data_IF_876321713689
#
_entry.id   IF_876321713689
#
_cell.length_a   1.000
_cell.length_b   1.000
_cell.length_c   1.000
_cell.angle_alpha   90.00
_cell.angle_beta   90.00
_cell.angle_gamma   90.00
#
_symmetry.space_group_name_H-M   'P 1'
#
loop_
_entity.id
_entity.type
_entity.pdbx_description
1 polymer ?
#
# COMPACT_ATOMS: atom_id res chain seq x y z
N UNK A 1 -15.59 -35.46 11.00
CA UNK A 1 -15.08 -34.71 9.84
C UNK A 1 -15.83 -33.83 8.98
N UNK A 2 -16.94 -33.05 9.87
CA UNK A 2 -17.22 -31.57 9.57
C UNK A 2 -16.57 -30.35 9.95
N UNK A 3 -16.41 -30.88 11.13
CA UNK A 3 -15.51 -30.07 12.27
C UNK A 3 -14.14 -29.47 11.45
N UNK A 4 -13.71 -30.97 11.21
CA UNK A 4 -11.73 -30.34 10.81
C UNK A 4 -12.30 -29.80 9.40
N UNK A 5 -13.33 -29.75 8.64
CA UNK A 5 -13.99 -29.22 6.94
C UNK A 5 -14.43 -27.98 7.22
N UNK A 6 -15.20 -27.22 7.84
CA UNK A 6 -15.32 -26.17 8.63
C UNK A 6 -13.96 -25.24 9.10
N UNK A 7 -13.08 -25.81 10.25
CA UNK A 7 -11.59 -25.31 10.12
C UNK A 7 -10.62 -25.04 8.83
N UNK A 8 -10.47 -25.95 7.84
CA UNK A 8 -9.73 -26.07 6.85
C UNK A 8 -10.80 -24.88 5.90
N UNK A 9 -12.02 -24.63 5.51
CA UNK A 9 -12.30 -23.64 5.05
C UNK A 9 -12.30 -22.28 5.60
N UNK A 10 -12.61 -22.07 6.81
CA UNK A 10 -12.07 -20.80 7.65
C UNK A 10 -10.55 -20.48 7.34
N UNK A 11 -9.55 -21.42 7.62
CA UNK A 11 -8.28 -20.98 6.72
C UNK A 11 -8.20 -20.75 5.59
N UNK A 12 -8.70 -20.89 4.62
CA UNK A 12 -8.62 -20.17 3.36
C UNK A 12 -9.17 -19.17 3.30
N UNK A 13 -9.66 -18.57 3.86
CA UNK A 13 -10.16 -17.01 3.17
C UNK A 13 -9.11 -16.18 4.19
N UNK A 14 -7.75 -16.44 4.67
CA UNK A 14 -6.70 -15.75 5.51
C UNK A 14 -5.86 -15.32 4.21
N UNK A 15 -6.26 -13.82 3.28
CA UNK A 15 -5.49 -13.18 2.42
C UNK A 15 -4.64 -12.72 2.83
N UNK A 16 -3.65 -12.55 2.65
CA UNK A 16 -2.34 -11.58 2.90
C UNK A 16 -1.97 -10.95 1.74
N UNK A 17 -2.24 -9.71 1.96
CA UNK A 17 -1.87 -8.61 1.14
C UNK A 17 -0.94 -8.09 1.68
N UNK A 18 0.43 -8.30 0.22
CA UNK A 18 1.93 -7.95 0.42
C UNK A 18 1.64 -6.32 0.64
N UNK A 19 2.33 -5.90 1.82
CA UNK A 19 2.81 -5.18 1.41
C UNK A 19 3.41 -4.14 -0.12
N UNK A 20 3.60 -3.02 -0.26
CA UNK A 20 4.12 -2.63 -1.42
C UNK A 20 4.99 -0.93 -1.36
N UNK A 21 6.06 -1.25 -1.71
CA UNK A 21 6.23 -0.03 -2.01
C UNK A 21 6.85 0.91 -2.91
N UNK A 22 5.47 2.06 -2.68
CA UNK A 22 5.34 3.65 -3.75
C UNK A 22 6.44 4.62 -3.66
N UNK A 23 7.04 5.25 -4.99
CA UNK A 23 8.56 5.47 -5.47
C UNK A 23 7.51 6.93 -5.27
N UNK A 24 8.12 7.60 -5.13
CA UNK A 24 8.09 9.26 -5.26
C UNK A 24 9.45 9.62 -5.92
N UNK A 25 9.28 10.64 -6.49
CA UNK A 25 10.70 11.02 -7.14
C UNK A 25 10.47 11.84 -8.87
N UNK A 26 11.38 12.91 -8.93
CA UNK A 26 11.00 13.12 -10.42
C UNK A 26 11.17 12.38 -11.97
N UNK A 27 12.12 11.43 -11.04
CA UNK A 27 12.35 9.98 -12.41
C UNK A 27 11.26 8.83 -12.42
N UNK A 28 10.44 8.87 -11.18
CA UNK A 28 9.68 7.88 -10.36
C UNK A 28 7.78 7.86 -11.19
N UNK A 29 7.59 7.13 -11.00
CA UNK A 29 5.68 6.87 -11.41
C UNK A 29 5.05 8.22 -10.97
N UNK A 30 5.26 8.21 -9.51
CA UNK A 30 4.84 9.34 -8.69
C UNK A 30 5.18 10.21 -8.42
N UNK A 31 4.65 11.44 -9.43
CA UNK A 31 5.55 12.79 -8.87
C UNK A 31 5.30 13.59 -7.71
N UNK A 32 3.81 13.38 -7.23
CA UNK A 32 3.94 13.63 -6.37
C UNK A 32 3.68 13.04 -5.01
N UNK A 33 3.72 13.62 -3.50
CA UNK A 33 3.16 12.84 -2.89
C UNK A 33 1.45 12.03 -2.50
N UNK A 34 0.54 13.18 -3.15
CA UNK A 34 -0.40 13.33 -2.60
C UNK A 34 -0.94 12.50 -3.72
N UNK A 35 -0.55 12.10 -5.02
CA UNK A 35 -0.77 10.92 -5.80
C UNK A 35 -0.50 9.35 -5.09
N UNK A 36 0.74 9.39 -5.33
CA UNK A 36 1.00 8.24 -3.98
C UNK A 36 0.01 7.52 -2.57
N UNK A 37 -0.01 8.72 -2.41
CA UNK A 37 -1.01 8.46 -0.61
C UNK A 37 -2.37 8.28 -1.43
N UNK A 38 -2.92 8.92 -2.19
CA UNK A 38 -4.66 8.33 -3.09
C UNK A 38 -4.18 6.92 -3.79
N UNK A 39 -3.14 5.76 -4.07
CA UNK A 39 -3.32 5.36 -4.78
C UNK A 39 -2.44 3.66 -3.07
N UNK A 40 -1.82 4.10 -1.97
CA UNK A 40 -1.68 3.73 -1.36
C UNK A 40 -2.92 3.10 -0.89
N UNK A 41 -2.55 1.68 0.30
CA UNK A 41 -3.14 0.84 0.72
C UNK A 41 -2.51 0.39 1.88
N UNK A 42 -3.66 0.34 3.27
CA UNK A 42 -3.44 0.09 4.39
C UNK A 42 -2.33 -1.01 4.33
N UNK A 43 -0.82 -0.76 5.09
CA UNK A 43 0.62 -1.45 4.93
C UNK A 43 1.50 -1.62 4.29
N UNK A 44 1.02 0.08 2.99
CA UNK A 44 2.00 -0.06 2.13
C UNK A 44 2.85 1.24 2.72
N UNK A 45 3.84 0.70 2.09
CA UNK A 45 5.11 2.16 2.21
C UNK A 45 5.20 3.37 1.42
N UNK A 46 5.30 4.43 1.41
CA UNK A 46 5.92 5.17 0.90
C UNK A 46 7.36 6.09 0.70
N UNK A 47 8.06 5.49 -0.55
CA UNK A 47 9.56 6.28 -0.65
C UNK A 47 9.55 7.39 -1.27
N UNK A 48 10.20 8.62 -0.39
CA UNK A 48 9.92 9.88 -1.11
C UNK A 48 11.69 10.02 -1.45
N UNK A 49 12.14 10.12 -2.81
CA UNK A 49 13.36 10.54 -3.01
C UNK A 49 14.02 12.27 -2.41
N UNK A 50 15.32 12.32 -2.73
CA UNK A 50 15.01 13.83 -2.41
C UNK A 50 14.81 14.75 -3.42
N UNK A 51 14.35 15.68 -3.24
CA UNK A 51 13.80 16.68 -4.18
C UNK A 51 12.71 17.73 -3.39
N UNK A 52 12.33 18.98 -4.19
CA UNK A 52 11.59 20.05 -3.82
C UNK A 52 9.97 19.43 -4.07
N UNK A 53 8.54 19.24 -3.40
CA UNK A 53 7.72 18.81 -3.84
C UNK A 53 6.83 20.17 -3.56
N UNK A 54 6.13 20.78 -4.96
CA UNK A 54 4.85 21.44 -4.82
C UNK A 54 3.74 20.22 -4.03
N UNK A 55 3.49 20.57 -3.41
CA UNK A 55 2.31 19.89 -2.53
C UNK A 55 1.13 20.50 -1.37
N UNK A 56 0.26 20.85 -1.63
CA UNK A 56 -0.53 21.27 -0.88
C UNK A 56 -0.70 20.53 0.86
N UNK A 57 -1.70 20.94 1.56
CA UNK A 57 -1.87 20.02 2.67
C UNK A 57 -1.75 18.49 2.37
N UNK A 58 -0.57 17.85 3.04
CA UNK A 58 -0.38 16.55 3.23
C UNK A 58 -1.63 15.95 4.38
N UNK A 59 -2.55 15.06 3.54
CA UNK A 59 -3.30 14.33 4.96
C UNK A 59 -3.42 12.93 4.70
N UNK A 60 -3.22 12.65 5.64
CA UNK A 60 -2.92 10.77 6.00
C UNK A 60 -3.71 10.15 6.49
#
# INVERSE_FOLDING_TARGET
MRTLLCLTLMLSFVSTTPAKTIRVGETEIFKTITSALKKASDGDTILVFGGFYKEGNIII
#
